data_IF_318863274246
#
_entry.id   IF_318863274246
#
_cell.length_a   1.000
_cell.length_b   1.000
_cell.length_c   1.000
_cell.angle_alpha   90.00
_cell.angle_beta   90.00
_cell.angle_gamma   90.00
#
_symmetry.space_group_name_H-M   'P 1'
#
loop_
_entity.id
_entity.type
_entity.pdbx_description
1 polymer ?
#
# COMPACT_ATOMS: atom_id res chain seq x y z
N UNK A 1 6.49 10.41 -12.54
CA UNK A 1 6.42 9.65 -11.21
C UNK A 1 5.11 10.27 -10.47
N UNK A 2 4.13 9.28 -10.28
CA UNK A 2 3.17 9.58 -9.28
C UNK A 2 3.68 9.33 -7.82
N UNK A 3 3.08 9.95 -7.33
CA UNK A 3 2.66 9.79 -5.90
C UNK A 3 1.85 9.44 -5.59
N UNK A 4 1.77 7.87 -4.68
CA UNK A 4 1.02 6.97 -3.86
C UNK A 4 0.63 7.27 -2.42
N UNK A 5 -0.92 7.44 -1.94
CA UNK A 5 -0.88 7.83 -0.67
C UNK A 5 -1.02 6.17 -0.09
N UNK A 6 -0.37 5.54 0.81
CA UNK A 6 -1.13 4.43 1.29
C UNK A 6 -1.84 4.89 3.28
N UNK A 7 -3.28 4.91 3.13
CA UNK A 7 -3.68 5.49 4.40
C UNK A 7 -4.00 3.84 5.66
N UNK A 8 -3.30 4.11 6.61
CA UNK A 8 -3.41 2.93 7.60
C UNK A 8 -4.13 3.31 8.42
N UNK A 9 -5.29 1.95 8.75
CA UNK A 9 -6.10 2.11 9.68
C UNK A 9 -4.88 2.29 11.14
N UNK A 10 -5.61 1.87 12.45
CA UNK A 10 -5.09 2.87 13.67
C UNK A 10 -4.07 1.25 14.22
N UNK A 11 -4.78 -0.05 13.51
CA UNK A 11 -3.82 -1.49 14.09
C UNK A 11 -2.50 -1.58 13.75
N UNK A 12 -2.78 -0.96 12.13
CA UNK A 12 -1.57 -1.12 11.55
C UNK A 12 -0.29 0.33 10.94
N UNK A 13 -0.59 1.42 11.97
CA UNK A 13 0.18 2.45 12.30
C UNK A 13 1.35 2.24 13.10
N UNK A 14 1.41 1.04 14.16
CA UNK A 14 2.64 0.46 14.93
C UNK A 14 3.42 -0.19 13.97
N UNK A 15 3.02 -0.95 12.67
CA UNK A 15 3.93 -1.27 11.78
C UNK A 15 4.66 -0.55 10.88
N UNK A 16 4.06 0.60 10.70
CA UNK A 16 4.89 1.71 9.58
C UNK A 16 5.15 2.57 10.13
N UNK A 17 5.64 2.28 11.08
CA UNK A 17 6.74 3.58 12.36
C UNK A 17 6.19 4.35 12.70
N UNK A 18 4.91 4.37 13.35
CA UNK A 18 3.42 5.00 14.22
C UNK A 18 2.84 5.82 12.83
N UNK A 19 2.98 5.83 11.40
CA UNK A 19 2.91 6.55 10.45
C UNK A 19 1.08 5.97 9.91
N UNK A 20 0.32 7.21 9.86
CA UNK A 20 -1.42 7.00 9.64
C UNK A 20 -1.38 6.86 8.01
N UNK A 21 0.03 7.66 7.58
CA UNK A 21 -0.04 7.94 5.74
C UNK A 21 1.33 7.92 5.42
N UNK A 22 1.79 6.59 4.77
CA UNK A 22 2.78 6.77 3.86
C UNK A 22 2.62 7.19 2.46
N UNK A 23 3.19 8.08 1.95
CA UNK A 23 3.62 8.23 0.56
C UNK A 23 5.18 7.57 -0.46
N UNK A 24 4.44 7.17 -1.50
CA UNK A 24 5.13 6.30 -1.97
C UNK A 24 5.73 6.51 -3.50
N UNK A 25 6.67 7.46 -4.40
CA UNK A 25 6.39 7.29 -5.39
C UNK A 25 6.65 5.92 -6.56
N UNK A 26 5.97 5.84 -7.64
CA UNK A 26 5.82 4.50 -8.50
C UNK A 26 4.94 4.90 -9.90
N UNK A 27 4.97 4.48 -10.36
CA UNK A 27 4.40 4.48 -11.90
C UNK A 27 2.92 4.13 -11.81
N UNK A 28 3.06 2.57 -11.11
CA UNK A 28 1.88 1.94 -10.29
C UNK A 28 1.66 1.77 -9.16
N UNK A 29 0.74 1.04 -8.64
CA UNK A 29 0.06 1.12 -7.05
C UNK A 29 1.03 -0.12 -7.01
N UNK A 30 1.08 -1.25 -7.60
CA UNK A 30 1.87 -2.60 -7.31
C UNK A 30 3.44 -1.87 -7.22
N UNK A 31 3.93 -0.61 -8.12
CA UNK A 31 5.22 -0.25 -7.82
C UNK A 31 5.43 0.41 -6.71
N UNK A 32 5.00 0.92 -6.24
CA UNK A 32 4.64 2.01 -4.94
C UNK A 32 4.27 1.19 -3.71
N UNK A 33 3.64 0.03 -3.68
CA UNK A 33 3.08 -0.95 -2.76
C UNK A 33 4.45 -1.97 -2.83
N UNK A 34 5.07 -2.31 -3.46
CA UNK A 34 6.52 -2.69 -3.37
C UNK A 34 7.26 -2.02 -3.19
N UNK A 35 7.76 -0.73 -3.46
CA UNK A 35 9.43 0.02 -2.96
C UNK A 35 8.46 0.61 -1.03
N UNK A 36 7.44 0.38 -0.95
CA UNK A 36 6.74 0.84 0.46
C UNK A 36 6.99 -0.43 1.19
N UNK A 37 6.69 -2.16 0.85
CA UNK A 37 7.46 -3.12 1.22
C UNK A 37 8.80 -3.16 1.59
N UNK A 38 9.43 -2.75 0.51
CA UNK A 38 11.10 -2.95 0.65
C UNK A 38 12.17 -2.25 2.21
N UNK A 39 11.38 -0.58 1.60
CA UNK A 39 10.73 0.43 3.02
C UNK A 39 10.65 -0.27 4.44
N UNK A 40 9.60 -1.01 4.41
CA UNK A 40 8.55 -1.69 5.75
C UNK A 40 8.65 -2.95 5.66
N UNK A 41 9.48 -4.04 5.39
CA UNK A 41 9.11 -5.11 5.45
C UNK A 41 8.29 -5.98 6.81
N UNK A 42 8.14 -5.22 7.80
CA UNK A 42 6.78 -5.56 8.72
C UNK A 42 5.36 -5.12 8.22
N UNK A 43 5.66 -4.46 7.15
CA UNK A 43 4.24 -4.41 6.58
C UNK A 43 4.01 -4.81 5.67
N UNK A 44 4.89 -5.41 4.45
CA UNK A 44 4.97 -6.35 3.52
C UNK A 44 4.26 -7.19 3.80
N UNK A 45 4.36 -8.23 5.06
CA UNK A 45 3.55 -9.21 5.41
C UNK A 45 2.19 -8.47 5.42
N UNK A 46 1.46 -7.35 5.44
CA UNK A 46 0.32 -7.25 5.92
C UNK A 46 -0.15 -6.59 4.50
N UNK A 47 0.10 -5.84 4.06
CA UNK A 47 0.01 -5.44 3.17
C UNK A 47 -0.22 -6.06 1.75
N UNK A 48 1.05 -7.03 1.73
CA UNK A 48 0.63 -8.03 0.92
C UNK A 48 0.67 -9.90 1.30
N UNK A 49 0.11 -10.04 0.43
CA UNK A 49 0.06 -11.91 0.47
C UNK A 49 1.32 -12.36 0.57
N UNK A 50 1.09 -13.71 1.31
CA UNK A 50 2.28 -14.99 0.81
C UNK A 50 2.33 -15.18 -0.65
N UNK A 51 1.58 -14.87 -1.38
CA UNK A 51 2.11 -15.03 -3.01
C UNK A 51 2.49 -13.69 -3.89
N UNK A 52 2.42 -12.71 -3.21
CA UNK A 52 2.84 -11.05 -3.11
C UNK A 52 1.57 -10.46 -3.77
N UNK A 53 0.41 -10.82 -3.31
CA UNK A 53 -0.50 -10.39 -3.81
C UNK A 53 -0.73 -8.98 -3.06
N UNK A 54 -1.97 -8.19 -3.31
CA UNK A 54 -2.22 -6.84 -2.45
C UNK A 54 -3.14 -7.33 -1.74
N UNK A 55 -3.68 -7.42 -0.18
CA UNK A 55 -4.28 -7.59 0.66
C UNK A 55 -5.88 -6.80 0.24
N UNK A 56 -6.99 -7.55 0.10
CA UNK A 56 -8.09 -7.03 0.13
C UNK A 56 -8.17 -6.13 1.53
N UNK A 57 -7.82 -6.30 2.71
CA UNK A 57 -7.74 -5.28 3.63
C UNK A 57 -7.18 -4.61 3.63
N UNK A 58 -6.69 -3.98 2.23
CA UNK A 58 -5.90 -2.08 2.54
C UNK A 58 -6.73 -1.27 1.38
N UNK A 59 -7.12 -0.46 1.49
CA UNK A 59 -7.71 0.64 0.95
C UNK A 59 -6.49 1.30 -0.01
N UNK A 60 -6.73 1.56 -1.39
CA UNK A 60 -5.38 2.40 -1.75
C UNK A 60 -6.00 3.29 -2.96
N UNK A 61 -5.79 4.46 -2.64
CA UNK A 61 -5.95 5.35 -3.38
C UNK A 61 -5.18 6.32 -4.39
N UNK A 62 -5.56 6.36 -5.60
CA UNK A 62 -4.48 7.23 -6.20
C UNK A 62 -5.32 8.70 -6.88
N UNK A 63 -4.53 9.36 -6.06
CA UNK A 63 -5.96 10.98 -6.66
C UNK A 63 -7.34 10.64 -6.90
N UNK A 64 -8.06 10.06 -5.91
CA UNK A 64 -9.27 10.12 -5.38
C UNK A 64 -10.12 8.54 -5.99
N UNK A 65 -9.16 8.13 -7.08
CA UNK A 65 -9.30 7.02 -7.82
C UNK A 65 -9.55 5.71 -6.87
N UNK A 66 -10.16 5.19 -6.44
CA UNK A 66 -9.38 3.96 -5.72
C UNK A 66 -9.38 2.92 -6.44
N UNK A 67 -7.99 2.40 -6.65
CA UNK A 67 -7.32 1.51 -7.72
C UNK A 67 -7.86 0.03 -7.54
N UNK A 68 -8.22 -0.06 -6.20
CA UNK A 68 -8.87 -2.03 -6.24
C UNK A 68 -9.62 -2.46 -6.98
N UNK A 69 -9.80 -1.60 -8.26
CA UNK A 69 -11.23 -1.60 -9.14
C UNK A 69 -10.14 -2.10 -10.84
N UNK A 70 -8.85 -1.83 -10.44
CA UNK A 70 -8.08 -2.04 -11.52
C UNK A 70 -7.54 -3.61 -11.89
N UNK A 71 -8.13 -4.60 -11.13
CA UNK A 71 -7.85 -5.55 -10.99
C UNK A 71 -8.71 -6.77 -10.05
N UNK A 72 -9.27 -6.86 -11.19
CA UNK A 72 -10.83 -7.84 -10.28
C UNK A 72 -12.07 -7.67 -11.53
N UNK A 73 -11.56 -8.94 -12.83
CA UNK A 73 -12.32 -9.42 -13.72
C UNK A 73 -11.55 -9.97 -14.71
#
# INVERSE_FOLDING_TARGET
MTRVTFRLPTPLRPLAGDRAELAVDGATVEEAAVRLAEDHPRLRARLLTTEGHLRPSVAIYRNDQDVRTLDGG
#
